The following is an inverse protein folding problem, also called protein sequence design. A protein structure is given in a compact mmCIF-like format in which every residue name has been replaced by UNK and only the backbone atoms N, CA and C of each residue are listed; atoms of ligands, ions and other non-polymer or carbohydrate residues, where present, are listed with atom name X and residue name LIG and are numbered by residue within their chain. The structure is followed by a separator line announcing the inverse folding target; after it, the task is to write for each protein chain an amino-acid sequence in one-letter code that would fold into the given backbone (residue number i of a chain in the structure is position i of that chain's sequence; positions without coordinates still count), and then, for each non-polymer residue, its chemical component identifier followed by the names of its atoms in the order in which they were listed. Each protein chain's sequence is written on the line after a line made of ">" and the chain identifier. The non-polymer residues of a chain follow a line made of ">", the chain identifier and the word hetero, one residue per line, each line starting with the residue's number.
data_IF_880873873354
#
_entry.id   IF_880873873354
#
_cell.length_a   1.000
_cell.length_b   1.000
_cell.length_c   1.000
_cell.angle_alpha   90.00
_cell.angle_beta   90.00
_cell.angle_gamma   90.00
#
_symmetry.space_group_name_H-M   'P 1'
#
loop_
_entity.id
_entity.type
_entity.pdbx_description
1 polymer ?
#
# COMPACT_ATOMS: atom_id res chain seq x y z
N UNK A 1 1.03 15.76 -13.80
CA UNK A 1 0.76 14.47 -14.18
C UNK A 1 0.10 13.44 -13.03
N UNK A 2 -1.33 13.85 -13.52
CA UNK A 2 -2.29 12.52 -12.68
C UNK A 2 -1.78 11.23 -13.07
N UNK A 3 -1.04 10.46 -11.60
CA UNK A 3 -0.75 8.99 -11.89
C UNK A 3 -1.66 7.92 -12.69
N UNK A 4 -1.58 7.96 -13.56
CA UNK A 4 -2.24 7.00 -14.55
C UNK A 4 -3.16 5.72 -13.79
N UNK A 5 -4.49 5.74 -13.48
CA UNK A 5 -5.26 4.55 -13.06
C UNK A 5 -5.64 5.20 -11.52
N UNK A 6 -5.35 5.95 -10.82
CA UNK A 6 -5.76 6.78 -9.55
C UNK A 6 -7.11 7.59 -9.82
N UNK A 7 -7.68 7.54 -8.44
CA UNK A 7 -9.10 8.59 -8.64
C UNK A 7 -8.86 9.68 -8.21
N UNK A 8 -9.33 10.59 -8.63
CA UNK A 8 -9.27 11.80 -8.06
C UNK A 8 -10.46 12.44 -7.12
N UNK A 9 -10.56 13.61 -6.32
CA UNK A 9 -11.70 13.82 -5.47
C UNK A 9 -11.66 15.76 -6.05
N UNK A 10 -13.00 16.11 -5.87
CA UNK A 10 -13.49 17.27 -6.67
C UNK A 10 -14.40 17.71 -5.53
N UNK A 11 -14.77 18.77 -5.41
CA UNK A 11 -15.61 19.75 -4.76
C UNK A 11 -15.01 19.94 -3.39
N UNK A 12 -15.48 21.00 -2.79
CA UNK A 12 -15.16 21.79 -1.48
C UNK A 12 -16.09 21.46 -0.20
N UNK A 13 -17.19 21.27 -0.37
CA UNK A 13 -18.55 21.28 0.51
C UNK A 13 -19.15 19.73 0.62
N UNK A 14 -19.19 19.29 -0.41
CA UNK A 14 -19.34 17.53 -1.02
C UNK A 14 -18.29 17.00 -2.15
N UNK A 15 -17.74 16.08 -1.12
CA UNK A 15 -16.72 15.55 -2.04
C UNK A 15 -17.36 14.50 -2.91
N UNK A 16 -16.66 14.57 -4.38
CA UNK A 16 -16.74 13.47 -5.07
C UNK A 16 -15.52 12.89 -5.89
N UNK A 17 -15.64 11.14 -5.82
CA UNK A 17 -14.82 10.60 -6.17
C UNK A 17 -14.58 10.58 -7.86
N UNK A 18 -13.52 10.38 -8.70
CA UNK A 18 -14.12 10.18 -10.15
C UNK A 18 -12.24 8.87 -10.46
N UNK A 19 -12.73 8.24 -11.06
CA UNK A 19 -11.78 6.91 -11.50
C UNK A 19 -11.19 7.58 -12.14
N UNK A 20 -10.21 6.79 -12.80
CA UNK A 20 -9.05 7.50 -13.92
C UNK A 20 -9.35 7.88 -15.47
N UNK A 21 -10.56 6.86 -15.77
CA UNK A 21 -11.81 7.38 -16.93
C UNK A 21 -12.79 8.61 -16.93
N UNK A 22 -12.37 9.13 -15.35
CA UNK A 22 -13.92 10.24 -15.34
C UNK A 22 -15.03 9.88 -14.94
N UNK A 23 -15.54 8.27 -14.30
CA UNK A 23 -16.46 7.63 -14.28
C UNK A 23 -16.71 8.29 -12.40
N UNK A 24 -17.84 8.68 -12.51
CA UNK A 24 -17.84 8.80 -10.93
C UNK A 24 -18.48 7.79 -10.07
N UNK A 25 -17.19 7.68 -9.08
CA UNK A 25 -17.31 6.38 -7.78
C UNK A 25 -18.50 6.61 -6.99
N UNK A 26 -19.06 5.88 -7.42
CA UNK A 26 -20.46 5.43 -6.38
C UNK A 26 -20.52 4.33 -5.68
N UNK A 27 -19.47 3.62 -5.93
CA UNK A 27 -19.26 2.22 -5.12
C UNK A 27 -18.87 2.18 -3.39
N UNK A 28 -19.77 1.61 -2.86
CA UNK A 28 -19.91 2.19 -1.06
C UNK A 28 -18.73 1.61 -0.86
N UNK A 29 -18.07 0.54 -1.23
CA UNK A 29 -16.66 -0.17 -0.53
C UNK A 29 -15.79 0.64 -0.87
N UNK A 30 -15.82 1.34 -2.61
CA UNK A 30 -14.71 2.38 -2.49
C UNK A 30 -14.61 3.59 -1.80
N UNK A 31 -16.25 4.58 -1.54
CA UNK A 31 -16.66 5.37 -0.82
C UNK A 31 -15.69 4.86 0.96
N UNK A 32 -15.76 4.06 1.21
CA UNK A 32 -15.41 4.18 3.10
C UNK A 32 -14.29 3.83 3.14
N UNK A 33 -13.52 3.31 2.15
CA UNK A 33 -12.41 2.98 1.83
C UNK A 33 -11.71 4.29 1.94
N UNK A 34 -11.74 5.49 0.98
CA UNK A 34 -11.49 6.58 0.89
C UNK A 34 -11.73 7.36 2.39
N UNK A 35 -12.66 7.13 2.65
CA UNK A 35 -13.13 7.56 4.23
C UNK A 35 -12.52 7.26 5.00
N UNK A 36 -11.89 6.20 5.09
CA UNK A 36 -10.55 5.37 6.04
C UNK A 36 -8.98 5.67 5.68
N UNK A 37 -9.09 6.37 4.72
CA UNK A 37 -7.63 7.20 4.42
C UNK A 37 -7.74 8.46 5.61
N UNK A 38 -8.89 8.81 5.65
CA UNK A 38 -8.65 10.21 6.62
C UNK A 38 -7.90 11.17 5.91
N UNK A 39 -8.34 11.82 4.48
CA UNK A 39 -7.64 12.91 4.12
C UNK A 39 -8.41 14.01 4.36
N UNK A 40 -7.09 15.03 4.54
CA UNK A 40 -7.83 16.38 5.04
C UNK A 40 -8.44 17.26 3.81
N UNK A 41 -9.67 17.63 3.87
CA UNK A 41 -9.93 18.64 4.29
C UNK A 41 -10.11 19.45 2.72
N UNK A 42 -9.11 19.99 3.13
CA UNK A 42 -8.03 21.15 2.98
C UNK A 42 -7.43 21.02 2.23
N UNK A 43 -6.86 19.71 1.48
CA UNK A 43 -6.00 19.45 0.22
C UNK A 43 -7.04 19.47 -1.23
N UNK A 44 -5.88 20.10 -1.91
CA UNK A 44 -6.22 19.96 -3.46
C UNK A 44 -5.92 19.44 -4.04
N UNK A 45 -6.13 19.23 -5.64
CA UNK A 45 -5.46 18.13 -6.50
C UNK A 45 -5.52 16.52 -6.02
N UNK A 46 -6.02 16.15 -5.08
CA UNK A 46 -5.96 15.15 -4.38
C UNK A 46 -6.06 13.70 -5.52
N UNK A 47 -5.11 12.91 -5.01
CA UNK A 47 -4.96 11.84 -6.30
C UNK A 47 -5.24 10.82 -5.13
N UNK A 48 -5.76 9.78 -5.62
CA UNK A 48 -5.99 8.62 -4.40
C UNK A 48 -5.30 7.46 -5.16
N UNK A 49 -4.33 6.45 -4.27
CA UNK A 49 -4.37 5.01 -5.17
C UNK A 49 -5.89 4.31 -5.20
N UNK A 50 -6.18 3.36 -6.38
CA UNK A 50 -7.27 2.37 -6.19
C UNK A 50 -7.11 1.31 -5.59
N UNK A 51 -5.39 0.50 -5.50
CA UNK A 51 -5.23 -0.06 -4.79
C UNK A 51 -5.12 -0.23 -3.36
N UNK A 52 -5.68 -1.08 -2.38
CA UNK A 52 -5.61 -1.01 -1.27
C UNK A 52 -4.04 -1.02 -0.34
N UNK A 53 -2.88 -2.01 -1.14
CA UNK A 53 -1.70 -2.43 -0.99
C UNK A 53 -0.65 -1.34 -1.63
N UNK A 54 -1.02 -0.19 -2.31
CA UNK A 54 -0.38 0.48 -2.34
C UNK A 54 0.87 1.06 -1.38
N UNK A 55 1.96 1.25 -2.09
CA UNK A 55 2.61 1.69 -0.78
C UNK A 55 2.18 3.40 -0.57
N UNK A 56 1.72 3.69 -1.57
CA UNK A 56 1.34 5.54 -1.71
C UNK A 56 -0.24 5.37 -1.78
N UNK A 57 -1.15 5.70 -0.27
CA UNK A 57 -2.53 5.91 -0.81
C UNK A 57 -3.16 7.22 -1.41
N UNK A 58 -2.94 8.25 -1.03
CA UNK A 58 -2.99 9.44 -1.29
C UNK A 58 -1.76 10.64 -1.58
N UNK A 59 -2.05 11.29 -2.39
CA UNK A 59 -1.31 12.71 -2.97
C UNK A 59 -2.14 13.96 -3.09
N UNK A 60 -1.84 15.14 -2.50
CA UNK A 60 -2.63 16.43 -2.70
C UNK A 60 -1.70 17.23 -2.65
N UNK A 61 -2.15 18.29 -2.65
CA UNK A 61 -1.58 20.10 -2.08
C UNK A 61 -2.17 20.96 -0.70
N UNK A 62 -1.20 20.99 0.27
CA UNK A 62 -1.87 21.46 1.22
C UNK A 62 -2.65 22.98 1.38
N UNK A 63 -2.90 23.45 1.79
CA UNK A 63 -3.49 24.99 1.80
C UNK A 63 -2.66 25.95 1.95
N UNK A 64 -1.40 25.57 2.49
CA UNK A 64 0.18 26.61 2.00
C UNK A 64 0.41 25.77 0.62
N UNK A 65 0.12 25.32 -0.24
CA UNK A 65 0.78 25.06 -1.47
C UNK A 65 1.76 24.05 -1.62
N UNK A 66 1.38 23.02 -0.56
CA UNK A 66 2.72 21.67 -0.56
C UNK A 66 2.21 21.10 -1.03
N UNK A 67 3.16 20.10 -1.60
CA UNK A 67 2.67 18.74 -2.00
C UNK A 67 2.90 17.65 -0.56
N UNK A 68 1.78 17.00 -0.43
CA UNK A 68 1.82 16.31 0.89
C UNK A 68 1.60 14.49 0.18
N UNK A 69 2.23 13.38 1.09
CA UNK A 69 2.14 12.00 0.39
C UNK A 69 1.23 11.42 1.81
N UNK A 70 0.22 10.86 1.28
CA UNK A 70 -0.31 9.60 2.47
C UNK A 70 0.01 8.28 2.22
N UNK A 71 0.76 7.78 3.08
CA UNK A 71 1.21 6.11 3.22
C UNK A 71 0.21 5.50 3.44
N UNK A 72 0.05 4.00 3.47
CA UNK A 72 -0.33 2.89 4.11
C UNK A 72 0.17 2.84 5.41
N UNK A 73 -0.97 3.16 6.05
CA UNK A 73 -0.22 2.44 7.63
C UNK A 73 0.19 1.45 8.11
N UNK A 74 -0.36 0.24 7.50
CA UNK A 74 0.32 -0.95 7.64
C UNK A 74 1.27 -1.61 6.97
N UNK A 75 2.20 -0.44 6.16
CA UNK A 75 3.83 -0.97 5.59
C UNK A 75 4.37 -2.14 6.42
N UNK A 76 4.12 -1.54 7.96
CA UNK A 76 4.73 -2.54 8.53
C UNK A 76 4.16 -4.52 8.99
N UNK A 77 2.79 -4.13 9.05
CA UNK A 77 2.15 -5.54 9.61
C UNK A 77 2.00 -6.58 8.28
N UNK A 78 1.61 -6.14 7.00
CA UNK A 78 2.03 -7.00 5.67
C UNK A 78 3.25 -7.58 5.32
N UNK A 79 4.27 -7.16 5.95
CA UNK A 79 5.32 -7.67 5.62
C UNK A 79 5.57 -8.92 6.39
N UNK A 80 5.32 -8.86 7.51
CA UNK A 80 5.70 -10.36 8.56
C UNK A 80 5.17 -11.83 7.58
N UNK A 81 3.10 -11.19 7.41
CA UNK A 81 2.68 -12.59 6.61
C UNK A 81 2.97 -12.68 5.35
N UNK A 82 4.02 -12.03 4.26
CA UNK A 82 4.14 -12.37 3.41
C UNK A 82 5.79 -12.80 3.24
N UNK A 83 6.66 -13.15 4.31
CA UNK A 83 8.02 -13.26 4.83
C UNK A 83 8.00 -14.49 5.45
N UNK A 84 7.03 -14.76 6.14
CA UNK A 84 6.56 -16.21 6.64
C UNK A 84 6.34 -17.73 5.75
N UNK A 85 5.61 -17.06 4.50
CA UNK A 85 5.18 -18.09 3.26
C UNK A 85 6.90 -18.51 2.71
N UNK A 86 7.95 -17.66 2.48
CA UNK A 86 8.91 -17.49 1.97
C UNK A 86 9.86 -17.99 2.90
N UNK A 87 9.88 -18.26 3.71
CA UNK A 87 10.89 -18.99 5.08
C UNK A 87 10.14 -20.45 4.93
N UNK A 88 8.89 -20.97 4.95
CA UNK A 88 8.79 -22.23 5.50
C UNK A 88 9.22 -23.08 3.59
N UNK A 89 9.31 -22.46 2.57
CA UNK A 89 9.22 -22.79 1.22
C UNK A 89 10.80 -23.20 1.08
N UNK A 90 11.87 -22.10 2.01
CA UNK A 90 13.42 -22.74 2.08
C UNK A 90 13.53 -24.31 2.65
N UNK A 91 12.88 -24.13 4.29
CA UNK A 91 12.81 -25.38 4.73
C UNK A 91 12.91 -26.18 4.17
N UNK A 92 11.62 -26.27 3.33
CA UNK A 92 11.23 -27.64 2.48
C UNK A 92 12.18 -27.85 1.56
N UNK A 93 12.84 -27.21 0.93
CA UNK A 93 13.98 -27.03 0.21
C UNK A 93 15.52 -27.58 0.51
N UNK A 94 15.73 -27.60 1.60
CA UNK A 94 16.97 -27.79 2.34
C UNK A 94 17.26 -28.93 1.81
N UNK A 95 18.19 -29.28 0.75
CA UNK A 95 18.96 -30.50 1.17
C UNK A 95 19.61 -30.96 2.40
N UNK A 96 19.06 -32.11 2.96
CA UNK A 96 19.66 -32.95 4.29
C UNK A 96 21.26 -32.63 3.82
N UNK A 97 21.63 -32.19 4.17
CA UNK A 97 23.23 -31.79 4.78
C UNK A 97 23.48 -33.37 5.17
N UNK A 98 23.80 -34.35 4.72
CA UNK A 98 24.58 -35.82 5.69
C UNK A 98 25.34 -35.15 6.88
N UNK A 99 25.00 -35.46 8.16
CA UNK A 99 25.37 -35.44 8.95
C UNK A 99 27.09 -35.52 8.97
N UNK A 100 27.87 -35.05 9.20
CA UNK A 100 29.18 -35.24 8.65
C UNK A 100 29.77 -35.57 9.87
N UNK A 101 29.44 -37.18 10.17
CA UNK A 101 30.16 -38.46 11.07
C UNK A 101 31.34 -38.32 10.26
N UNK A 102 32.48 -37.52 11.50
CA UNK A 102 33.92 -38.22 11.45
C UNK A 102 34.95 -37.23 10.98
N UNK A 103 36.54 -37.27 11.98
CA UNK A 103 36.75 -38.02 13.20
C UNK A 103 37.42 -36.68 14.15
N UNK A 104 37.09 -37.08 15.39
CA UNK A 104 37.96 -36.37 16.05
C UNK A 104 39.13 -35.85 15.83
N UNK A 105 40.24 -34.93 16.61
CA UNK A 105 41.31 -34.03 16.30
C UNK A 105 42.55 -35.15 17.10
N UNK A 106 43.19 -35.98 16.14
CA UNK A 106 44.43 -36.73 16.48
C UNK A 106 45.52 -35.46 17.22
N UNK A 107 46.04 -36.00 18.57
CA UNK A 107 47.59 -35.03 18.84
C UNK A 107 48.53 -35.32 17.95
#
# INVERSE_FOLDING_TARGET
>A
MARRGGWTRTGSRRFRYFDAQGKQITDPVKTERIDALRIPPAWREVWISPRANAKLQATGVDAAGRRQYLYHSEYRAQQEQAKYDKLIRFAEHLPQLPRADGPGPRR
#
